data_IF_947160261407
#
_entry.id   IF_947160261407
#
_cell.length_a   1.000
_cell.length_b   1.000
_cell.length_c   1.000
_cell.angle_alpha   90.00
_cell.angle_beta   90.00
_cell.angle_gamma   90.00
#
_symmetry.space_group_name_H-M   'P 1'
#
loop_
_entity.id
_entity.type
_entity.pdbx_description
1 polymer ?
#
# COMPACT_ATOMS: atom_id res chain seq x y z
N UNK A 1 -17.83 -39.71 44.90
CA UNK A 1 -17.72 -38.29 44.07
C UNK A 1 -16.70 -38.47 42.79
N UNK A 2 -17.26 -39.33 41.56
CA UNK A 2 -16.78 -39.47 40.76
C UNK A 2 -17.50 -38.99 39.53
N UNK A 3 -18.78 -38.63 39.33
CA UNK A 3 -19.87 -38.64 38.62
C UNK A 3 -20.06 -36.98 37.79
N UNK A 4 -19.16 -36.26 38.73
CA UNK A 4 -19.21 -34.80 38.27
C UNK A 4 -18.45 -33.99 37.60
N UNK A 5 -17.22 -35.00 37.55
CA UNK A 5 -16.08 -34.83 36.94
C UNK A 5 -16.03 -34.56 35.12
N UNK A 6 -16.86 -35.44 34.48
CA UNK A 6 -17.02 -35.17 33.13
C UNK A 6 -18.24 -34.07 32.96
N UNK A 7 -19.00 -33.61 33.79
CA UNK A 7 -19.58 -32.51 33.49
C UNK A 7 -18.54 -31.10 33.68
N UNK A 8 -17.71 -31.05 35.04
CA UNK A 8 -16.73 -30.17 34.98
C UNK A 8 -15.61 -29.86 33.30
N UNK A 9 -15.32 -31.14 32.88
CA UNK A 9 -14.71 -30.71 31.81
C UNK A 9 -15.61 -30.46 30.61
N UNK A 10 -16.97 -30.33 30.73
CA UNK A 10 -17.76 -30.00 29.32
C UNK A 10 -17.84 -28.74 29.69
N UNK A 11 -18.32 -28.36 30.86
CA UNK A 11 -18.36 -26.88 30.98
C UNK A 11 -16.95 -25.90 30.98
N UNK A 12 -16.19 -26.41 30.92
CA UNK A 12 -14.48 -25.95 31.11
C UNK A 12 -14.01 -25.66 29.49
N UNK A 13 -15.02 -27.06 28.77
CA UNK A 13 -14.46 -26.96 26.93
C UNK A 13 -15.78 -26.15 26.55
N UNK A 14 -16.87 -26.24 26.98
CA UNK A 14 -18.09 -25.06 26.66
C UNK A 14 -17.84 -23.76 26.75
N UNK A 15 -16.58 -23.26 27.92
CA UNK A 15 -16.34 -21.81 28.12
C UNK A 15 -15.18 -21.70 27.32
N UNK A 16 -14.37 -22.51 26.97
CA UNK A 16 -13.33 -22.81 25.88
C UNK A 16 -13.65 -22.07 24.42
N UNK A 17 -14.45 -22.49 23.83
CA UNK A 17 -15.22 -22.59 22.92
C UNK A 17 -16.04 -21.21 22.84
N UNK A 18 -16.38 -20.89 23.67
CA UNK A 18 -17.49 -19.68 23.57
C UNK A 18 -16.47 -18.85 23.93
N UNK A 19 -15.41 -18.35 24.94
CA UNK A 19 -14.57 -18.03 24.69
C UNK A 19 -13.78 -17.85 23.51
N UNK A 20 -13.50 -18.27 22.49
CA UNK A 20 -13.05 -18.44 20.83
C UNK A 20 -13.58 -17.85 20.19
N UNK A 21 -15.20 -17.58 20.65
CA UNK A 21 -16.42 -16.13 19.71
C UNK A 21 -16.26 -14.97 20.09
N UNK A 22 -15.25 -14.66 21.52
CA UNK A 22 -15.13 -12.80 21.85
C UNK A 22 -13.91 -12.58 20.32
N UNK A 23 -14.63 -11.21 20.10
CA UNK A 23 -13.84 -10.76 18.70
C UNK A 23 -12.76 -9.96 19.39
N UNK A 24 -11.87 -10.30 19.34
CA UNK A 24 -10.66 -9.15 19.67
C UNK A 24 -10.77 -7.82 19.91
N UNK A 25 -10.69 -7.20 20.85
CA UNK A 25 -11.22 -5.77 21.34
C UNK A 25 -10.66 -5.45 20.26
N UNK A 26 -10.80 -4.72 19.53
CA UNK A 26 -10.10 -3.42 18.72
C UNK A 26 -9.79 -2.76 19.71
N UNK A 27 -8.31 -1.92 19.42
CA UNK A 27 -7.68 -1.31 20.43
C UNK A 27 -8.64 0.42 19.69
N UNK A 28 -8.43 1.21 21.36
CA UNK A 28 -9.56 2.23 20.89
C UNK A 28 -8.32 3.64 19.76
N UNK A 29 -7.37 3.36 19.09
CA UNK A 29 -6.42 3.75 18.47
C UNK A 29 -6.49 3.53 16.91
N UNK A 30 -6.79 2.54 16.69
CA UNK A 30 -6.92 1.45 15.38
C UNK A 30 -8.22 2.05 14.43
N UNK A 31 -7.38 2.68 13.14
CA UNK A 31 -8.60 3.03 12.01
C UNK A 31 -8.96 1.91 11.77
N UNK A 32 -10.57 2.06 12.17
CA UNK A 32 -11.35 0.96 11.10
C UNK A 32 -11.46 1.00 9.60
N UNK A 33 -10.10 0.20 9.46
CA UNK A 33 -10.14 -0.34 7.79
C UNK A 33 -11.72 -0.74 7.25
N UNK A 34 -12.63 -1.55 7.99
CA UNK A 34 -13.83 -2.20 7.90
C UNK A 34 -13.99 -0.95 7.59
N UNK A 35 -14.58 0.26 7.91
CA UNK A 35 -15.65 1.58 7.63
C UNK A 35 -14.75 2.23 6.47
N UNK A 36 -13.84 2.55 6.47
CA UNK A 36 -13.12 3.08 5.66
C UNK A 36 -13.12 2.54 4.34
N UNK A 37 -12.72 1.12 3.86
CA UNK A 37 -12.79 0.02 3.46
C UNK A 37 -14.50 0.18 2.15
N UNK A 38 -15.33 0.56 3.23
CA UNK A 38 -16.58 0.94 2.39
C UNK A 38 -16.96 2.18 1.90
N UNK A 39 -16.22 2.95 1.91
CA UNK A 39 -16.23 4.62 1.75
C UNK A 39 -16.45 4.61 -0.10
N UNK A 40 -17.98 5.22 -0.72
CA UNK A 40 -18.15 4.94 -1.95
C UNK A 40 -17.11 5.72 -2.38
N UNK A 41 -16.58 5.39 -3.93
CA UNK A 41 -15.67 6.26 -5.21
C UNK A 41 -16.22 6.00 -5.81
N UNK A 42 -15.85 7.35 -7.28
CA UNK A 42 -16.61 6.80 -8.80
C UNK A 42 -15.30 6.23 -9.68
N UNK A 43 -15.28 5.28 -9.84
CA UNK A 43 -14.10 4.52 -10.70
C UNK A 43 -14.50 3.66 -11.68
N UNK A 44 -13.79 4.29 -13.04
CA UNK A 44 -14.16 3.65 -14.45
C UNK A 44 -15.97 3.76 -14.49
N UNK A 45 -16.59 5.11 -14.16
CA UNK A 45 -18.21 5.31 -14.48
C UNK A 45 -18.91 4.67 -13.60
N UNK A 46 -18.45 4.09 -12.46
CA UNK A 46 -19.15 3.29 -11.75
C UNK A 46 -18.77 3.54 -10.33
N UNK A 47 -19.91 3.42 -9.25
CA UNK A 47 -19.64 3.64 -7.88
C UNK A 47 -19.16 1.94 -6.95
N UNK A 48 -17.76 2.36 -6.63
CA UNK A 48 -17.49 1.19 -6.34
C UNK A 48 -16.96 1.42 -4.89
N UNK A 49 -16.91 0.38 -3.81
CA UNK A 49 -15.70 0.77 -2.09
C UNK A 49 -14.31 0.99 -2.11
N UNK A 50 -14.32 2.11 -1.53
CA UNK A 50 -12.52 2.30 -1.22
C UNK A 50 -11.20 1.15 -1.66
N UNK A 51 -11.64 0.34 -1.04
CA UNK A 51 -11.14 -1.30 -1.20
C UNK A 51 -10.25 -1.90 -2.67
N UNK A 52 -11.84 -1.15 -3.62
CA UNK A 52 -11.36 -1.54 -4.69
C UNK A 52 -10.33 -0.66 -5.21
N UNK A 53 -10.05 0.63 -4.98
CA UNK A 53 -9.01 1.84 -5.10
C UNK A 53 -7.52 0.92 -4.56
N UNK A 54 -7.77 0.91 -3.09
CA UNK A 54 -6.27 -0.01 -2.62
C UNK A 54 -6.48 -1.27 -3.17
N UNK A 55 -6.64 -2.08 -3.86
CA UNK A 55 -5.99 -3.83 -4.27
C UNK A 55 -5.76 -3.24 -5.55
N UNK A 56 -6.73 -2.09 -6.43
CA UNK A 56 -5.97 -2.14 -7.38
C UNK A 56 -5.18 -1.61 -7.92
N UNK A 57 -4.46 -0.51 -7.26
CA UNK A 57 -3.58 -0.09 -6.96
C UNK A 57 -2.08 -0.55 -6.63
N UNK A 58 -2.33 -1.55 -5.95
CA UNK A 58 -1.23 -2.23 -4.99
C UNK A 58 -1.16 -3.71 -6.48
N UNK A 59 -2.34 -4.01 -7.02
CA UNK A 59 -1.64 -4.95 -8.31
C UNK A 59 -0.99 -4.06 -9.39
N UNK A 60 -1.44 -2.78 -9.30
CA UNK A 60 -0.27 -2.06 -10.16
C UNK A 60 0.83 -2.19 -9.73
N UNK A 61 0.90 -1.52 -8.36
CA UNK A 61 2.79 -1.60 -7.78
C UNK A 61 3.04 -2.96 -7.62
N UNK A 62 2.40 -4.00 -6.98
CA UNK A 62 3.52 -4.91 -6.60
C UNK A 62 2.77 -6.21 -7.12
N UNK A 63 1.59 -6.57 -7.78
CA UNK A 63 1.32 -7.51 -8.53
C UNK A 63 0.46 -8.32 -7.64
N UNK A 64 0.29 -8.19 -6.51
CA UNK A 64 -0.34 -8.74 -5.50
C UNK A 64 -1.53 -7.84 -4.55
N UNK A 65 -2.19 -7.97 -4.08
CA UNK A 65 -2.88 -6.87 -3.73
C UNK A 65 -3.06 -7.46 -1.75
N UNK A 66 -1.71 -7.72 -1.64
CA UNK A 66 -1.55 -7.83 0.28
C UNK A 66 -0.03 -6.90 -0.02
N UNK A 67 0.44 -6.60 0.85
CA UNK A 67 1.57 -6.26 1.61
C UNK A 67 2.36 -7.23 2.50
N UNK A 68 3.62 -7.37 2.12
CA UNK A 68 4.37 -8.34 3.72
C UNK A 68 5.28 -7.14 3.88
N UNK A 69 5.36 -6.85 5.13
CA UNK A 69 6.90 -5.57 5.62
C UNK A 69 7.81 -6.51 5.99
N UNK A 70 8.76 -6.32 6.25
CA UNK A 70 9.81 -6.61 6.30
C UNK A 70 10.38 -7.63 7.98
N UNK A 71 9.41 -7.00 8.80
CA UNK A 71 8.89 -8.53 9.75
C UNK A 71 8.55 -9.60 9.85
N UNK A 72 8.16 -9.29 8.41
CA UNK A 72 6.94 -10.71 8.12
C UNK A 72 5.86 -10.67 8.12
N UNK A 73 5.34 -9.14 8.89
CA UNK A 73 3.54 -8.96 8.66
C UNK A 73 2.94 -8.83 7.56
N UNK A 74 1.68 -9.30 7.33
CA UNK A 74 1.02 -9.49 6.12
C UNK A 74 -0.30 -8.08 6.39
N UNK A 75 -0.19 -7.11 5.88
CA UNK A 75 -1.17 -6.02 5.57
C UNK A 75 -2.29 -5.93 4.62
N UNK A 76 -3.22 -5.77 4.77
CA UNK A 76 -4.32 -5.25 3.79
C UNK A 76 -4.48 -4.30 2.80
N UNK A 77 -4.25 -4.56 1.82
CA UNK A 77 -4.64 -3.33 0.69
C UNK A 77 -4.95 -2.05 1.45
N UNK A 78 -6.43 -2.10 2.16
CA UNK A 78 -6.73 -0.75 2.29
C UNK A 78 -6.04 -0.41 3.79
N UNK A 79 -5.45 -1.16 4.58
CA UNK A 79 -4.65 -0.59 5.48
C UNK A 79 -3.41 -0.03 4.92
N UNK A 80 -2.38 -0.66 3.97
CA UNK A 80 -2.02 0.02 3.24
C UNK A 80 -1.94 1.25 2.17
N UNK A 81 -3.38 1.60 1.89
CA UNK A 81 -4.00 2.74 1.35
C UNK A 81 -4.11 3.76 2.51
N UNK A 82 -4.70 3.50 3.46
CA UNK A 82 -4.76 4.15 4.40
C UNK A 82 -3.34 5.33 5.08
N UNK A 83 -2.53 4.46 5.24
CA UNK A 83 -0.73 4.72 5.38
C UNK A 83 -0.84 5.14 4.89
N UNK A 84 -0.37 5.03 3.05
CA UNK A 84 -0.26 5.98 1.90
C UNK A 84 -0.95 7.54 2.25
N UNK A 85 -2.24 7.77 2.45
CA UNK A 85 -2.96 8.84 2.58
C UNK A 85 -3.14 9.82 3.58
N UNK A 86 -2.83 8.96 4.75
CA UNK A 86 -2.66 9.59 6.25
C UNK A 86 -1.15 9.83 6.85
N UNK A 87 -0.28 9.15 6.47
CA UNK A 87 0.59 8.96 7.06
C UNK A 87 2.01 7.88 5.78
N UNK A 88 2.11 8.84 4.68
CA UNK A 88 2.77 8.73 3.21
C UNK A 88 4.24 8.56 4.05
N UNK A 89 4.75 9.23 5.33
CA UNK A 89 6.29 8.65 5.86
C UNK A 89 6.93 7.46 6.18
N UNK A 90 5.60 6.91 6.60
CA UNK A 90 5.72 5.27 7.12
C UNK A 90 5.55 4.69 5.87
N UNK A 91 4.53 4.71 5.22
CA UNK A 91 4.49 4.24 4.22
C UNK A 91 5.19 4.08 3.03
N UNK A 92 6.00 5.16 2.49
CA UNK A 92 7.19 5.52 1.77
C UNK A 92 8.45 4.16 2.41
N UNK A 93 8.21 3.83 3.15
CA UNK A 93 9.03 2.91 4.04
C UNK A 93 8.76 1.36 3.53
N UNK A 94 7.66 1.35 3.25
CA UNK A 94 6.86 -0.19 2.81
C UNK A 94 7.59 -0.47 1.88
N UNK A 95 7.97 -2.30 1.54
CA UNK A 95 8.59 -2.86 0.50
C UNK A 95 7.59 -3.38 -0.80
N UNK A 96 6.65 -2.16 -1.12
CA UNK A 96 5.50 -2.40 -2.07
C UNK A 96 6.17 -2.54 -3.58
N UNK A 97 6.79 -2.03 -4.08
CA UNK A 97 7.09 -1.97 -5.51
C UNK A 97 7.87 -3.30 -6.06
N UNK A 98 7.86 -3.35 -6.97
CA UNK A 98 7.99 -5.23 -7.13
C UNK A 98 9.19 -5.02 -8.43
N UNK A 99 10.41 -5.25 -8.37
CA UNK A 99 11.30 -5.05 -9.65
C UNK A 99 12.24 -5.90 -9.53
N UNK A 100 11.81 -6.87 -10.74
CA UNK A 100 12.10 -8.43 -11.22
C UNK A 100 13.45 -7.98 -12.68
N UNK A 101 13.72 -7.00 -13.36
CA UNK A 101 14.59 -6.91 -14.01
C UNK A 101 15.52 -6.72 -14.12
N UNK A 102 16.72 -7.29 -14.36
CA UNK A 102 18.13 -6.70 -14.05
C UNK A 102 18.83 -5.53 -14.20
N UNK A 103 18.14 -5.11 -15.52
CA UNK A 103 18.87 -3.95 -15.99
C UNK A 103 18.47 -2.97 -14.96
N UNK A 104 16.90 -3.06 -14.89
CA UNK A 104 16.55 -1.60 -14.12
C UNK A 104 17.23 -1.74 -12.86
N UNK A 105 17.74 -3.10 -12.46
CA UNK A 105 18.68 -2.99 -10.44
C UNK A 105 19.78 -2.47 -11.14
N UNK A 106 20.73 -3.06 -12.42
CA UNK A 106 21.09 -2.19 -12.80
C UNK A 106 21.76 -0.40 -12.93
N UNK A 107 20.51 -0.26 -13.22
CA UNK A 107 20.34 1.49 -13.18
C UNK A 107 20.38 1.78 -12.27
N UNK A 108 20.45 1.25 -11.06
CA UNK A 108 20.28 1.83 -9.31
C UNK A 108 21.42 1.54 -8.93
N UNK A 109 22.78 0.50 -9.66
CA UNK A 109 23.89 0.16 -9.34
C UNK A 109 23.26 -1.27 -7.69
N UNK A 110 22.71 -1.68 -7.96
CA UNK A 110 21.65 -2.78 -7.78
C UNK A 110 22.13 -4.35 -8.56
N UNK A 111 22.07 -5.29 -7.19
CA UNK A 111 22.41 -6.54 -7.63
C UNK A 111 20.96 -7.37 -7.77
N UNK A 112 20.97 -8.24 -8.60
CA UNK A 112 19.98 -9.47 -8.53
C UNK A 112 20.32 -10.06 -7.09
N UNK A 113 19.23 -10.06 -6.71
CA UNK A 113 19.16 -11.09 -5.40
C UNK A 113 17.59 -11.42 -5.60
N UNK A 114 17.19 -12.25 -4.26
CA UNK A 114 16.08 -12.75 -4.00
C UNK A 114 15.40 -11.62 -3.66
N UNK A 115 15.99 -10.55 -3.29
CA UNK A 115 14.59 -9.61 -2.83
C UNK A 115 14.46 -8.87 -3.94
N UNK A 116 12.84 -9.31 -4.56
CA UNK A 116 11.69 -8.57 -5.50
C UNK A 116 11.53 -7.51 -5.01
N UNK A 117 11.06 -6.79 -3.67
CA UNK A 117 10.47 -5.72 -3.31
C UNK A 117 11.16 -4.45 -2.85
N UNK A 118 11.01 -3.17 -2.91
CA UNK A 118 11.62 -2.01 -2.95
C UNK A 118 10.73 -1.24 -2.36
N UNK A 119 11.25 -0.73 -1.01
CA UNK A 119 10.24 0.79 -0.88
C UNK A 119 10.31 2.11 -1.76
N UNK A 120 9.41 2.87 -1.61
CA UNK A 120 9.18 4.29 -2.42
C UNK A 120 11.12 5.09 -1.62
N UNK A 121 11.15 5.04 -0.84
CA UNK A 121 12.11 5.72 -0.20
C UNK A 121 13.72 5.51 -0.77
N UNK A 122 13.67 3.98 -1.02
CA UNK A 122 14.68 3.58 -1.46
C UNK A 122 14.90 3.62 -2.95
N UNK A 123 13.54 4.17 -3.68
CA UNK A 123 13.73 4.41 -4.99
C UNK A 123 13.84 6.34 -5.51
N UNK A 124 13.50 6.87 -4.18
CA UNK A 124 13.75 8.63 -4.35
C UNK A 124 14.59 8.77 -4.99
N UNK A 125 16.08 7.92 -4.73
CA UNK A 125 16.95 9.18 -5.44
C UNK A 125 17.29 9.03 -6.64
N UNK A 126 16.32 8.09 -7.08
CA UNK A 126 16.13 7.71 -8.79
C UNK A 126 15.39 7.66 -9.51
N UNK A 127 13.81 8.95 -9.20
CA UNK A 127 12.99 9.11 -9.64
C UNK A 127 13.32 9.66 -11.20
N UNK A 128 13.93 10.70 -11.17
CA UNK A 128 14.45 11.34 -12.22
C UNK A 128 15.09 10.80 -13.66
N UNK A 129 15.82 9.57 -13.20
CA UNK A 129 16.19 8.62 -13.55
C UNK A 129 15.48 7.74 -14.52
N UNK A 130 14.57 7.06 -13.41
CA UNK A 130 13.09 6.49 -13.93
C UNK A 130 12.60 7.19 -15.10
N UNK A 131 11.65 8.14 -14.37
CA UNK A 131 11.22 9.58 -15.50
C UNK A 131 11.55 9.36 -16.94
N UNK A 132 12.58 9.90 -16.25
CA UNK A 132 13.38 9.91 -18.10
C UNK A 132 13.35 9.02 -18.84
N UNK A 133 13.83 7.87 -18.59
CA UNK A 133 13.67 6.54 -19.10
C UNK A 133 12.53 6.27 -19.60
N UNK A 134 11.42 5.75 -18.57
CA UNK A 134 10.27 5.60 -18.95
C UNK A 134 10.00 6.57 -20.01
N UNK A 135 9.91 7.59 -20.16
CA UNK A 135 9.21 8.95 -21.46
C UNK A 135 9.60 8.50 -22.31
N UNK A 136 10.79 7.97 -22.77
CA UNK A 136 11.77 7.20 -23.69
C UNK A 136 11.20 6.07 -24.15
N UNK A 137 10.55 4.82 -23.13
CA UNK A 137 9.89 3.86 -23.60
C UNK A 137 8.49 4.10 -24.08
N UNK A 138 7.81 5.21 -23.42
CA UNK A 138 6.41 5.45 -23.67
C UNK A 138 6.27 6.24 -25.21
N UNK A 139 7.33 6.31 -26.08
CA UNK A 139 7.23 6.70 -27.15
C UNK A 139 7.36 5.95 -28.15
N UNK A 140 7.50 4.18 -27.76
CA UNK A 140 7.53 3.82 -28.74
C UNK A 140 6.42 2.55 -28.65
N UNK A 141 5.99 2.19 -29.35
CA UNK A 141 4.90 0.63 -29.24
C UNK A 141 5.09 -0.05 -28.31
N UNK A 142 3.86 -1.08 -27.72
CA UNK A 142 4.65 -1.92 -26.84
C UNK A 142 5.19 -2.94 -27.60
N UNK A 143 5.19 -3.48 -28.33
CA UNK A 143 5.67 -4.57 -29.37
C UNK A 143 7.24 -4.25 -29.63
N UNK A 144 7.44 -3.01 -29.89
CA UNK A 144 8.81 -2.63 -30.27
C UNK A 144 9.56 -2.16 -29.08
N UNK A 145 8.64 -2.43 -27.88
CA UNK A 145 9.49 -2.08 -26.50
C UNK A 145 10.49 -3.20 -25.75
N UNK A 146 11.58 -2.88 -25.67
CA UNK A 146 12.36 -4.25 -25.02
C UNK A 146 11.95 -4.51 -23.65
N UNK A 147 12.51 -5.55 -23.32
CA UNK A 147 12.20 -6.02 -21.39
C UNK A 147 12.14 -5.03 -20.93
N UNK A 148 13.32 -4.67 -20.77
CA UNK A 148 14.07 -3.26 -19.94
C UNK A 148 12.93 -1.71 -20.48
N UNK A 149 12.73 -2.09 -21.18
CA UNK A 149 11.77 -0.52 -21.60
C UNK A 149 10.42 -0.90 -21.04
N UNK A 150 9.77 -1.90 -21.00
CA UNK A 150 8.77 -2.06 -20.75
C UNK A 150 9.00 -2.60 -19.30
N UNK A 151 9.60 -2.87 -18.37
CA UNK A 151 10.10 -3.00 -16.93
C UNK A 151 9.61 -1.13 -16.49
N UNK A 152 10.81 -0.45 -17.23
CA UNK A 152 11.32 1.01 -16.88
C UNK A 152 9.81 1.42 -16.46
N UNK A 153 9.33 1.58 -17.82
CA UNK A 153 7.56 2.37 -18.11
C UNK A 153 6.78 1.67 -16.64
N UNK A 154 6.85 0.71 -16.66
CA UNK A 154 5.74 -0.41 -15.42
C UNK A 154 6.12 0.33 -14.31
N UNK A 155 7.15 0.46 -14.12
CA UNK A 155 8.30 1.01 -12.73
C UNK A 155 7.83 1.88 -12.39
N UNK A 156 7.96 3.26 -13.37
CA UNK A 156 7.44 4.69 -13.70
C UNK A 156 6.18 4.70 -13.51
N UNK A 157 4.98 4.25 -14.26
CA UNK A 157 3.91 4.17 -13.48
C UNK A 157 2.98 3.72 -12.27
N UNK A 158 4.07 2.87 -11.68
CA UNK A 158 3.93 2.98 -10.35
C UNK A 158 4.17 3.54 -9.46
N UNK A 159 5.22 4.15 -9.73
CA UNK A 159 5.86 4.97 -8.95
C UNK A 159 4.76 6.34 -8.83
N UNK A 160 4.24 7.14 -10.48
CA UNK A 160 3.11 8.06 -10.67
C UNK A 160 2.13 7.73 -9.61
N UNK A 161 1.68 6.03 -10.17
CA UNK A 161 0.32 5.99 -9.08
C UNK A 161 0.26 6.21 -7.56
N UNK A 162 1.65 5.86 -7.43
CA UNK A 162 1.76 5.92 -5.48
C UNK A 162 2.17 7.53 -5.08
N UNK A 163 2.99 8.36 -6.09
CA UNK A 163 2.78 9.60 -5.78
C UNK A 163 1.31 10.69 -5.59
N UNK A 164 0.81 10.32 -6.48
CA UNK A 164 -0.86 10.72 -7.15
C UNK A 164 -1.92 10.24 -5.61
N UNK A 165 -1.15 8.96 -5.12
CA UNK A 165 -2.19 8.42 -3.71
C UNK A 165 -1.50 9.28 -2.19
N UNK A 166 -0.43 9.29 -2.24
CA UNK A 166 0.20 9.91 -1.17
C UNK A 166 0.25 11.51 -1.41
N UNK A 167 -0.03 12.19 -2.16
CA UNK A 167 -0.19 13.75 -2.61
C UNK A 167 -1.62 13.85 -2.82
N UNK A 168 -2.83 12.86 -2.72
CA UNK A 168 -4.34 13.21 -2.73
C UNK A 168 -4.77 13.98 -1.64
N UNK A 169 -4.27 14.12 -0.58
CA UNK A 169 -5.05 14.54 0.75
C UNK A 169 -4.38 16.10 0.97
N UNK A 170 -3.01 15.85 1.08
CA UNK A 170 -2.29 17.12 1.36
C UNK A 170 -0.99 16.58 0.26
N UNK A 171 -0.72 18.22 -0.12
CA UNK A 171 0.99 17.98 -0.79
C UNK A 171 1.60 17.95 -0.21
N UNK A 172 2.97 17.49 -0.85
CA UNK A 172 3.91 16.74 -0.05
C UNK A 172 4.79 17.62 0.95
N UNK A 173 5.48 18.11 2.11
CA UNK A 173 5.64 19.05 3.03
C UNK A 173 5.12 19.67 3.64
N UNK A 174 3.42 19.79 3.81
CA UNK A 174 2.39 20.55 4.46
C UNK A 174 2.39 20.16 5.71
N UNK A 175 3.45 20.94 6.79
CA UNK A 175 3.23 20.66 7.98
C UNK A 175 1.90 20.66 8.82
N UNK A 176 1.56 21.73 8.70
CA UNK A 176 0.14 21.86 9.46
C UNK A 176 -0.72 22.66 8.08
N UNK A 177 -1.76 21.64 7.45
CA UNK A 177 -2.89 22.04 6.39
C UNK A 177 -3.87 23.03 7.17
N UNK A 178 -4.18 22.72 7.99
CA UNK A 178 -4.68 24.02 8.90
C UNK A 178 -4.39 25.45 9.44
N UNK A 179 -3.01 25.30 9.16
CA UNK A 179 -2.31 26.71 9.24
C UNK A 179 -2.35 27.54 8.03
N UNK A 180 -2.26 26.58 7.29
CA UNK A 180 -1.82 26.90 5.65
C UNK A 180 -3.33 27.41 5.19
N UNK A 181 -4.19 26.66 5.23
CA UNK A 181 -5.77 27.44 5.06
C UNK A 181 -6.08 28.37 5.56
N UNK A 182 -5.88 29.18 6.99
CA UNK A 182 -5.89 30.44 7.45
C UNK A 182 -4.78 31.46 6.68
N UNK A 183 -3.73 31.25 6.56
CA UNK A 183 -2.73 32.34 5.73
C UNK A 183 -3.20 32.47 4.35
N UNK A 184 -3.97 31.79 3.97
CA UNK A 184 -4.37 32.10 2.95
C UNK A 184 -5.56 32.43 2.75
N UNK A 185 -6.32 32.64 3.71
CA UNK A 185 -7.35 33.31 4.16
C UNK A 185 -7.46 34.72 3.95
N UNK A 186 -6.37 35.56 4.88
CA UNK A 186 -5.98 36.71 4.79
C UNK A 186 -5.30 37.42 3.46
N UNK A 187 -5.39 36.74 2.52
CA UNK A 187 -5.20 37.35 1.49
C UNK A 187 -6.06 37.54 0.25
N UNK A 188 -7.68 37.23 0.46
CA UNK A 188 -8.51 38.02 -0.18
C UNK A 188 -9.18 39.14 1.23
#
# INVERSE_FOLDING_TARGET
MRRFFPAIVFVLAAFWIGASFVPAKKSHNDLDLAGFGKIPVLVGGRVKPLDTVARNSLLIIRTKETLRLDDGQQISAIRWLADTLFNAPVADQYPAFVIQNADVLGLFGWQQSDRKYFSFAQLTPFLKQVDEQGEQAEKLQAVERSAYQSAILNLRNALVLYQRLKNSLQPEGAENFAAERERNRGEL
#
